data_IF_453562388062
#
_entry.id   IF_453562388062
#
_cell.length_a   1.000
_cell.length_b   1.000
_cell.length_c   1.000
_cell.angle_alpha   90.00
_cell.angle_beta   90.00
_cell.angle_gamma   90.00
#
_symmetry.space_group_name_H-M   'P 1'
#
loop_
_entity.id
_entity.type
_entity.pdbx_description
1 polymer ?
#
# COMPACT_ATOMS: atom_id res chain seq x y z
N UNK A 1 -10.41 -2.20 16.91
CA UNK A 1 -9.52 -2.61 15.82
C UNK A 1 -8.90 -3.63 15.76
N UNK A 2 -9.40 -4.76 14.54
CA UNK A 2 -8.92 -6.13 14.72
C UNK A 2 -7.88 -6.29 14.14
N UNK A 3 -7.13 -7.07 15.38
CA UNK A 3 -5.63 -7.62 14.91
C UNK A 3 -5.31 -8.47 14.38
N UNK A 4 -6.46 -9.06 13.77
CA UNK A 4 -6.09 -10.10 12.73
C UNK A 4 -6.56 -9.60 11.18
N UNK A 5 -6.83 -8.42 11.23
CA UNK A 5 -6.62 -8.29 9.90
C UNK A 5 -5.28 -7.52 9.52
N UNK A 6 -5.13 -7.47 8.37
CA UNK A 6 -3.83 -7.21 7.53
C UNK A 6 -4.18 -5.79 6.47
N UNK A 7 -5.11 -5.47 6.90
CA UNK A 7 -5.47 -3.72 7.09
C UNK A 7 -6.52 -2.99 7.60
N UNK A 8 -6.47 -2.18 7.31
CA UNK A 8 -7.44 -0.77 8.44
C UNK A 8 -6.98 0.24 7.07
N UNK A 9 -8.46 0.46 6.66
CA UNK A 9 -8.64 1.49 5.78
C UNK A 9 -10.13 2.38 6.22
N UNK A 10 -10.34 3.50 5.65
CA UNK A 10 -11.83 3.93 5.59
C UNK A 10 -12.92 3.42 5.53
N UNK A 11 -12.51 2.96 4.02
CA UNK A 11 -14.13 2.30 3.36
C UNK A 11 -13.09 1.46 2.23
N UNK A 12 -13.38 -0.03 2.25
CA UNK A 12 -12.92 -0.40 1.37
C UNK A 12 -13.93 -0.55 0.52
N UNK A 13 -15.36 -0.43 0.43
CA UNK A 13 -15.76 -0.27 -1.07
C UNK A 13 -15.71 1.22 -1.81
N UNK A 14 -14.67 1.84 -1.67
CA UNK A 14 -13.68 2.67 -2.45
C UNK A 14 -12.90 2.25 -3.27
N UNK A 15 -12.08 0.66 -2.85
CA UNK A 15 -11.64 0.22 -3.90
C UNK A 15 -11.89 0.46 -5.65
N UNK A 16 -13.11 -0.10 -6.12
CA UNK A 16 -12.63 -0.04 -7.81
C UNK A 16 -12.71 1.24 -8.17
N UNK A 17 -12.85 2.53 -7.40
CA UNK A 17 -12.72 3.71 -7.79
C UNK A 17 -11.70 3.78 -8.00
N UNK A 18 -10.76 3.71 -6.46
CA UNK A 18 -9.50 3.66 -6.44
C UNK A 18 -8.48 2.77 -7.38
N UNK A 19 -9.13 1.66 -7.68
CA UNK A 19 -8.49 0.94 -8.82
C UNK A 19 -8.67 1.95 -10.26
N UNK A 20 -9.59 2.28 -10.65
CA UNK A 20 -9.32 3.44 -11.89
C UNK A 20 -8.66 4.36 -11.64
N UNK A 21 -8.36 4.99 -10.73
CA UNK A 21 -7.41 6.32 -10.28
C UNK A 21 -6.02 6.02 -11.01
N UNK A 22 -6.04 4.54 -10.11
CA UNK A 22 -4.56 3.76 -10.37
C UNK A 22 -3.98 3.31 -11.79
N UNK A 23 -5.22 3.27 -12.34
CA UNK A 23 -5.16 2.87 -13.45
C UNK A 23 -4.75 3.62 -14.68
N UNK A 24 -5.22 4.88 -14.19
CA UNK A 24 -4.67 6.10 -15.03
C UNK A 24 -3.40 6.89 -14.69
N UNK A 25 -3.34 6.67 -13.10
CA UNK A 25 -2.07 6.93 -12.52
C UNK A 25 -0.56 6.10 -13.26
N UNK A 26 -0.59 5.00 -14.03
CA UNK A 26 0.19 4.39 -14.56
C UNK A 26 0.53 4.82 -15.87
N UNK A 27 -0.48 5.36 -16.72
CA UNK A 27 -0.61 5.77 -17.61
C UNK A 27 0.66 7.08 -17.64
N UNK A 28 0.30 7.64 -16.14
CA UNK A 28 1.38 8.70 -15.98
C UNK A 28 2.81 8.80 -15.65
N UNK A 29 3.07 7.26 -15.43
CA UNK A 29 4.42 6.83 -14.48
C UNK A 29 5.21 6.13 -15.45
N UNK A 30 5.57 6.46 -16.18
CA UNK A 30 6.08 5.73 -17.22
C UNK A 30 7.84 4.85 -17.31
N UNK A 31 8.66 5.83 -16.60
CA UNK A 31 9.90 5.18 -16.22
C UNK A 31 9.51 4.07 -14.74
N UNK A 32 8.45 4.10 -13.90
CA UNK A 32 8.07 3.41 -12.87
C UNK A 32 7.62 2.25 -13.72
N UNK A 33 6.88 2.38 -14.41
CA UNK A 33 6.24 1.42 -15.21
C UNK A 33 6.89 0.48 -16.11
N UNK A 34 7.91 1.20 -16.52
CA UNK A 34 9.20 0.56 -17.07
C UNK A 34 10.06 -0.39 -16.53
N UNK A 35 10.22 -0.03 -14.99
CA UNK A 35 10.77 -0.72 -14.15
C UNK A 35 9.80 -1.61 -13.87
N UNK A 36 8.48 -1.92 -13.89
CA UNK A 36 7.90 -2.89 -13.21
C UNK A 36 8.16 -4.07 -14.64
N UNK A 37 7.94 -3.60 -15.48
CA UNK A 37 8.05 -4.45 -16.79
C UNK A 37 9.28 -5.06 -17.04
N UNK A 38 10.19 -4.68 -16.67
CA UNK A 38 11.70 -5.14 -17.01
C UNK A 38 11.82 -6.14 -15.93
N UNK A 39 12.22 -5.80 -14.57
CA UNK A 39 12.15 -6.89 -13.49
C UNK A 39 10.74 -7.70 -12.84
N UNK A 40 9.53 -7.63 -13.44
CA UNK A 40 8.42 -8.37 -13.23
C UNK A 40 8.74 -10.05 -12.76
N UNK A 41 9.24 -10.39 -14.14
CA UNK A 41 9.66 -12.02 -14.45
C UNK A 41 11.00 -12.67 -13.47
N UNK A 42 12.29 -11.76 -13.40
CA UNK A 42 12.93 -11.95 -12.68
C UNK A 42 12.68 -11.99 -10.86
N UNK A 43 11.39 -11.35 -10.75
CA UNK A 43 11.37 -10.79 -9.13
C UNK A 43 12.85 -10.84 -8.47
N UNK A 44 13.04 -9.41 -9.15
CA UNK A 44 14.49 -9.02 -8.27
C UNK A 44 14.46 -8.53 -6.99
N UNK A 45 13.21 -8.32 -6.17
CA UNK A 45 12.99 -7.98 -4.90
C UNK A 45 12.26 -9.19 -4.68
N UNK A 46 12.48 -10.33 -4.65
CA UNK A 46 12.39 -11.42 -3.79
C UNK A 46 12.63 -11.91 -2.61
N UNK A 47 12.35 -12.13 -1.36
CA UNK A 47 12.69 -12.03 -0.11
C UNK A 47 12.84 -10.93 0.87
N UNK A 48 12.67 -10.02 -0.38
CA UNK A 48 12.81 -8.07 0.35
C UNK A 48 11.39 -7.86 1.41
N UNK A 49 11.59 -7.84 2.30
CA UNK A 49 10.52 -7.04 3.51
C UNK A 49 10.39 -5.54 3.99
N UNK A 50 9.51 -4.88 3.11
CA UNK A 50 9.83 -3.44 2.64
C UNK A 50 8.63 -2.96 3.43
N UNK A 51 8.90 -1.97 4.38
CA UNK A 51 8.07 -1.14 5.58
C UNK A 51 8.08 0.26 4.67
N UNK A 52 6.89 0.66 3.96
CA UNK A 52 6.80 2.38 3.92
C UNK A 52 5.96 3.24 4.73
N UNK A 53 6.32 4.24 4.48
CA UNK A 53 6.13 5.53 5.61
C UNK A 53 5.75 6.58 4.59
N UNK A 54 5.15 6.53 4.08
CA UNK A 54 4.62 7.26 2.89
C UNK A 54 3.30 7.74 2.71
N UNK A 55 2.91 8.95 2.20
CA UNK A 55 1.47 9.71 1.83
C UNK A 55 0.85 8.51 1.06
N UNK A 56 -0.30 7.94 1.44
CA UNK A 56 -1.05 7.02 0.69
C UNK A 56 -1.88 7.18 -0.15
N UNK A 57 -1.05 7.67 -1.01
CA UNK A 57 -2.04 8.35 -2.92
C UNK A 57 -2.11 7.29 -3.71
N UNK A 58 -2.67 7.61 -4.74
CA UNK A 58 -2.70 7.21 -5.78
C UNK A 58 -1.67 6.78 -6.50
N UNK A 59 -0.79 7.86 -6.70
CA UNK A 59 0.56 7.33 -7.21
C UNK A 59 1.77 6.37 -6.30
N UNK A 60 1.26 6.82 -5.15
CA UNK A 60 2.21 6.05 -3.95
C UNK A 60 1.71 4.26 -3.93
N UNK A 61 0.21 4.68 -4.04
CA UNK A 61 -0.62 2.69 -5.43
C UNK A 61 0.06 2.10 -5.77
N UNK A 62 0.43 3.02 -7.20
CA UNK A 62 1.42 2.48 -8.04
C UNK A 62 2.78 2.28 -8.03
N UNK A 63 3.57 3.06 -6.64
CA UNK A 63 4.90 2.28 -5.85
C UNK A 63 4.48 0.90 -5.62
N UNK A 64 3.66 0.73 -4.66
CA UNK A 64 3.23 -0.45 -3.81
C UNK A 64 3.23 -1.55 -4.72
N UNK A 65 2.44 -1.59 -5.76
CA UNK A 65 2.46 -2.59 -6.75
C UNK A 65 3.50 -2.94 -7.25
N UNK A 66 4.22 -1.53 -7.64
CA UNK A 66 5.38 -2.34 -8.26
C UNK A 66 5.98 -2.89 -7.45
N UNK A 67 6.31 -2.94 -6.22
CA UNK A 67 7.27 -3.24 -5.67
C UNK A 67 6.59 -4.42 -5.14
N UNK A 68 5.58 -5.01 -5.36
CA UNK A 68 4.78 -5.98 -4.76
C UNK A 68 5.65 -7.10 -5.97
N UNK A 69 5.18 -6.74 -7.39
CA UNK A 69 5.04 -7.23 -8.23
C UNK A 69 6.71 -7.28 -8.70
N UNK A 70 7.67 -6.93 -8.37
CA UNK A 70 8.96 -7.06 -8.55
C UNK A 70 9.37 -8.19 -7.15
N UNK A 71 8.58 -8.89 -6.23
CA UNK A 71 8.65 -9.89 -5.63
C UNK A 71 8.63 -9.94 -3.81
N UNK A 72 8.43 -7.92 -3.77
CA UNK A 72 8.64 -7.73 -2.27
C UNK A 72 7.18 -8.10 -1.00
N UNK A 73 7.88 -8.39 0.00
CA UNK A 73 6.61 -8.27 0.43
C UNK A 73 6.64 -6.97 1.17
N UNK A 74 5.16 -6.46 1.68
CA UNK A 74 5.33 -4.92 1.25
C UNK A 74 4.32 -4.58 2.48
N UNK A 75 4.50 -3.73 3.61
CA UNK A 75 3.59 -2.99 4.75
C UNK A 75 3.73 -1.72 4.51
N UNK A 76 2.05 -1.11 4.36
CA UNK A 76 1.99 0.17 3.99
C UNK A 76 1.29 1.42 5.43
N UNK A 77 1.65 2.49 5.83
CA UNK A 77 1.19 3.25 6.54
C UNK A 77 1.48 4.84 5.59
N UNK A 78 0.59 5.49 6.51
CA UNK A 78 0.68 7.08 5.75
C UNK A 78 1.94 7.68 6.54
N UNK A 79 2.29 8.63 6.26
CA UNK A 79 3.30 9.79 6.98
C UNK A 79 2.88 10.75 7.49
N UNK A 80 1.38 10.86 7.51
CA UNK A 80 0.35 11.92 7.74
C UNK A 80 -0.62 11.49 7.83
N UNK A 81 -1.29 12.14 9.05
CA UNK A 81 -2.06 11.82 9.35
C UNK A 81 -3.73 12.10 8.42
N UNK A 82 -3.54 13.30 7.77
CA UNK A 82 -4.32 13.71 6.36
C UNK A 82 -3.92 13.48 4.83
N UNK A 83 -3.01 13.06 4.74
CA UNK A 83 -2.40 12.78 3.33
C UNK A 83 -3.09 11.90 2.88
N UNK A 84 -3.31 10.70 2.99
CA UNK A 84 -4.46 9.47 2.85
C UNK A 84 -5.79 9.51 1.70
N UNK A 85 -5.35 9.67 0.62
CA UNK A 85 -6.18 9.30 -0.42
C UNK A 85 -7.02 7.88 0.08
N UNK A 86 -8.50 7.52 0.68
CA UNK A 86 -9.08 6.55 0.96
C UNK A 86 -9.03 5.74 0.07
N UNK A 87 -9.63 6.05 -1.63
CA UNK A 87 -10.25 5.40 -2.52
C UNK A 87 -8.38 4.93 -2.84
N UNK A 88 -7.24 5.32 -2.40
CA UNK A 88 -6.24 4.76 -3.26
C UNK A 88 -6.07 3.52 -1.84
N UNK A 89 -6.13 4.06 -0.51
CA UNK A 89 -5.49 2.77 0.46
C UNK A 89 -6.65 1.38 0.39
N UNK A 90 -7.69 1.78 -0.12
CA UNK A 90 -9.01 0.85 -0.17
C UNK A 90 -8.48 -0.02 -1.64
N UNK A 91 -7.96 0.19 -2.74
CA UNK A 91 -7.51 -0.76 -3.55
C UNK A 91 -6.54 -1.53 -3.51
N UNK A 92 -5.44 -0.95 -2.87
CA UNK A 92 -4.15 -1.54 -2.27
C UNK A 92 -4.41 -2.49 -1.36
N UNK A 93 -5.52 -2.51 -0.20
CA UNK A 93 -6.18 -3.51 0.89
C UNK A 93 -7.52 -4.38 -0.15
N UNK A 94 -7.65 -3.99 -1.04
CA UNK A 94 -8.48 -5.39 -1.85
C UNK A 94 -7.43 -5.74 -2.54
N UNK A 95 -6.36 -5.70 -2.96
CA UNK A 95 -5.44 -6.23 -3.48
C UNK A 95 -4.37 -7.07 -2.89
N UNK A 96 -5.20 -7.08 -1.72
CA UNK A 96 -4.31 -8.12 -0.56
C UNK A 96 -3.00 -7.58 0.08
N UNK A 97 -2.27 -6.26 -0.36
CA UNK A 97 -1.63 -6.18 0.52
C UNK A 97 -1.47 -5.30 1.49
N UNK A 98 -1.03 -5.38 2.60
CA UNK A 98 -1.15 -5.16 4.13
C UNK A 98 -1.08 -3.56 3.73
N UNK A 99 -2.21 -2.42 4.59
CA UNK A 99 -1.85 -1.17 4.64
C UNK A 99 -2.50 -0.68 5.49
N UNK A 100 -2.29 0.09 6.25
CA UNK A 100 -3.40 0.74 7.27
C UNK A 100 -3.06 2.17 7.32
N UNK A 101 -4.28 2.90 6.62
CA UNK A 101 -3.79 4.09 6.20
C UNK A 101 -5.17 4.79 6.69
N UNK A 102 -5.91 5.89 6.68
CA UNK A 102 -6.93 6.66 6.34
C UNK A 102 -6.77 8.85 6.30
N UNK A 103 -7.81 8.82 5.87
CA UNK A 103 -7.88 10.37 5.94
C UNK A 103 -8.84 10.66 7.20
N UNK A 104 -7.32 11.28 8.36
CA UNK A 104 -8.14 12.25 9.78
C UNK A 104 -7.68 10.62 10.57
N UNK A 105 -6.72 10.21 10.51
CA UNK A 105 -6.27 9.44 11.77
C UNK A 105 -6.19 10.48 13.12
N UNK A 106 -5.92 9.86 13.94
CA UNK A 106 -5.86 10.26 15.53
C UNK A 106 -4.27 10.11 15.81
N UNK A 107 -3.41 11.01 16.78
CA UNK A 107 -2.24 10.69 16.80
C UNK A 107 -2.05 8.36 16.85
N UNK A 108 -2.99 8.54 18.43
CA UNK A 108 -2.96 6.81 18.75
C UNK A 108 -3.17 6.10 17.52
N UNK A 109 -4.00 6.57 16.41
CA UNK A 109 -4.84 5.70 15.37
C UNK A 109 -3.22 5.81 14.46
N UNK A 110 -2.37 6.60 14.42
CA UNK A 110 -1.35 6.90 13.40
C UNK A 110 0.32 6.14 13.79
N UNK A 111 0.47 6.04 14.98
CA UNK A 111 1.03 5.44 15.35
C UNK A 111 0.78 3.78 15.75
N UNK A 112 -0.50 3.07 15.73
CA UNK A 112 -0.69 1.94 16.05
C UNK A 112 -0.96 1.66 14.47
N UNK A 113 -0.57 2.44 13.66
CA UNK A 113 -0.65 1.84 11.81
C UNK A 113 0.58 1.74 12.20
N UNK A 114 1.38 2.43 12.16
CA UNK A 114 2.77 2.37 11.98
C UNK A 114 3.67 0.95 12.39
N UNK A 115 3.26 0.73 13.97
CA UNK A 115 3.24 -0.47 14.27
C UNK A 115 2.71 -1.40 13.60
N UNK A 116 2.19 -1.56 13.09
CA UNK A 116 1.31 -2.54 12.12
C UNK A 116 2.21 -2.53 11.13
N UNK A 117 2.53 -1.79 10.30
CA UNK A 117 3.30 -1.42 8.99
C UNK A 117 4.73 -2.12 9.42
N UNK A 118 5.23 -1.96 10.65
CA UNK A 118 6.38 -2.60 10.79
C UNK A 118 6.50 -4.21 11.29
N UNK A 119 5.58 -4.73 11.35
CA UNK A 119 5.50 -5.92 11.88
C UNK A 119 4.66 -7.35 10.92
N UNK A 120 5.62 -7.94 10.49
CA UNK A 120 5.68 -8.99 9.81
C UNK A 120 5.42 -10.11 10.23
N UNK A 121 5.50 -10.59 11.61
CA UNK A 121 5.26 -11.83 12.39
C UNK A 121 3.92 -12.11 12.22
N UNK A 122 2.82 -11.53 11.25
CA UNK A 122 1.68 -11.89 11.33
C UNK A 122 1.27 -12.27 10.02
N UNK A 123 2.75 -12.39 9.16
CA UNK A 123 2.88 -12.53 8.18
C UNK A 123 3.05 -14.63 8.11
N UNK A 124 3.40 -15.19 8.81
CA UNK A 124 4.27 -16.69 9.55
C UNK A 124 3.42 -17.64 9.34
N UNK A 125 1.76 -16.95 9.26
CA UNK A 125 0.73 -18.16 9.11
C UNK A 125 0.02 -18.24 8.10
#
# INVERSE_FOLDING_TARGET
>A
MDENENYKVKDISLADFGRKEIEIAEQEMPGLMAIRKKYADSKSLKGSRITGSLHMTIQTAVLIETLVELGAEVRWASCNIFSTQDHAAAAIAKAGIPVFAWKGESLKEYWWCTERALDFSSEQY
#
